data_IF_879028969722
#
_entry.id   IF_879028969722
#
_cell.length_a   1.000
_cell.length_b   1.000
_cell.length_c   1.000
_cell.angle_alpha   90.00
_cell.angle_beta   90.00
_cell.angle_gamma   90.00
#
_symmetry.space_group_name_H-M   'P 1'
#
loop_
_entity.id
_entity.type
_entity.pdbx_description
1 polymer ?
#
# COMPACT_ATOMS: atom_id res chain seq x y z
N UNK A 1 -16.07 9.37 -1.29
CA UNK A 1 -15.90 7.87 -1.92
C UNK A 1 -16.96 7.57 -3.01
N UNK A 2 -17.63 8.83 -3.46
CA UNK A 2 -18.66 9.01 -4.19
C UNK A 2 -19.00 9.00 -5.86
N UNK A 3 -17.46 9.51 -6.29
CA UNK A 3 -16.73 9.74 -7.87
C UNK A 3 -17.05 8.60 -8.42
N UNK A 4 -17.65 9.08 -9.39
CA UNK A 4 -18.25 7.92 -11.07
C UNK A 4 -16.74 7.47 -11.64
N UNK A 5 -16.60 6.44 -12.29
CA UNK A 5 -15.61 6.33 -13.21
C UNK A 5 -15.57 7.35 -13.87
N UNK A 6 -16.51 7.96 -14.62
CA UNK A 6 -16.05 9.40 -15.74
C UNK A 6 -15.37 10.52 -14.91
N UNK A 7 -16.23 10.48 -13.23
CA UNK A 7 -15.24 11.88 -13.04
C UNK A 7 -13.61 11.44 -12.63
N UNK A 8 -13.57 9.80 -12.30
CA UNK A 8 -12.72 9.41 -11.95
C UNK A 8 -11.76 9.74 -13.29
N UNK A 9 -11.89 9.20 -14.18
CA UNK A 9 -11.22 9.30 -15.07
C UNK A 9 -11.13 10.64 -15.78
N UNK A 10 -11.96 11.86 -15.61
CA UNK A 10 -11.95 13.45 -15.66
C UNK A 10 -10.50 14.52 -15.12
N UNK A 11 -10.69 13.80 -13.23
CA UNK A 11 -9.52 14.07 -12.48
C UNK A 11 -8.28 13.39 -13.26
N UNK A 12 -8.38 11.99 -13.65
CA UNK A 12 -7.06 11.44 -13.91
C UNK A 12 -6.49 12.00 -15.00
N UNK A 13 -7.48 12.31 -15.91
CA UNK A 13 -6.61 12.91 -17.43
C UNK A 13 -6.27 14.33 -16.94
N UNK A 14 -7.28 14.95 -16.57
CA UNK A 14 -6.56 16.45 -15.93
C UNK A 14 -5.33 16.73 -15.41
N UNK A 15 -5.09 15.99 -14.35
CA UNK A 15 -3.51 15.21 -13.82
C UNK A 15 -2.60 14.82 -14.27
N UNK A 16 -2.72 14.17 -15.49
CA UNK A 16 -1.60 13.31 -16.66
C UNK A 16 -1.13 13.84 -17.33
N UNK A 17 0.23 15.13 -17.10
CA UNK A 17 0.01 16.37 -17.76
C UNK A 17 1.22 14.95 -19.14
N UNK A 18 1.81 14.05 -18.68
CA UNK A 18 3.47 13.95 -19.61
C UNK A 18 3.19 12.66 -20.29
N UNK A 19 2.55 12.60 -21.21
CA UNK A 19 1.99 11.57 -22.17
C UNK A 19 3.21 9.75 -22.09
N UNK A 20 2.57 8.85 -22.71
CA UNK A 20 3.02 7.95 -22.36
C UNK A 20 4.41 7.58 -23.29
N UNK A 21 4.32 7.89 -24.71
CA UNK A 21 5.66 8.21 -25.37
C UNK A 21 6.25 8.82 -25.09
N UNK A 22 7.39 8.06 -25.19
CA UNK A 22 9.01 8.78 -25.14
C UNK A 22 9.70 9.48 -26.49
N UNK A 23 9.12 8.84 -27.30
CA UNK A 23 9.57 9.47 -28.65
C UNK A 23 8.81 11.01 -29.42
N UNK A 24 7.25 11.32 -28.76
CA UNK A 24 7.09 12.11 -29.34
C UNK A 24 7.39 13.38 -28.07
N UNK A 25 7.55 14.61 -29.00
CA UNK A 25 7.36 16.01 -27.81
C UNK A 25 6.02 16.11 -26.97
N UNK A 26 6.22 16.59 -25.71
CA UNK A 26 5.07 16.80 -24.50
C UNK A 26 4.23 17.61 -25.54
N UNK A 27 2.96 17.33 -25.71
CA UNK A 27 2.13 17.98 -26.11
C UNK A 27 1.37 18.71 -24.94
N UNK A 28 2.01 18.95 -24.20
CA UNK A 28 1.39 20.17 -22.95
C UNK A 28 0.49 21.03 -23.38
N UNK A 29 0.84 21.41 -23.99
CA UNK A 29 -0.20 23.01 -24.64
C UNK A 29 -0.84 22.84 -25.45
N UNK A 30 -1.90 23.42 -25.65
CA UNK A 30 -3.18 23.43 -26.96
C UNK A 30 -2.53 24.47 -27.91
N UNK A 31 -1.75 24.04 -28.82
CA UNK A 31 -1.10 25.14 -29.67
C UNK A 31 -0.25 26.11 -29.23
N UNK A 32 -0.09 27.54 -29.67
CA UNK A 32 0.41 28.43 -29.33
C UNK A 32 0.54 29.22 -27.69
N UNK A 33 -0.27 28.48 -26.90
CA UNK A 33 -1.29 29.08 -25.86
C UNK A 33 0.02 28.84 -24.56
N UNK A 34 -0.59 29.75 -23.68
CA UNK A 34 0.60 29.37 -22.44
C UNK A 34 0.41 28.19 -21.59
N UNK A 35 1.19 27.69 -20.78
CA UNK A 35 1.14 27.15 -20.01
C UNK A 35 -0.60 27.04 -18.90
N UNK A 36 -0.98 26.11 -18.68
CA UNK A 36 -2.03 25.93 -17.70
C UNK A 36 -1.23 26.36 -16.61
N UNK A 37 -2.85 27.38 -15.95
CA UNK A 37 -2.28 28.11 -14.80
C UNK A 37 -2.26 27.62 -13.54
N UNK A 38 -2.79 25.97 -13.35
CA UNK A 38 -2.77 24.61 -12.61
C UNK A 38 -1.27 24.47 -12.33
N UNK A 39 -0.84 24.66 -13.85
CA UNK A 39 0.78 24.14 -13.77
C UNK A 39 2.06 25.33 -13.32
N UNK A 40 1.81 26.11 -13.48
CA UNK A 40 2.55 27.20 -13.29
C UNK A 40 3.32 26.90 -11.62
N UNK A 41 2.74 26.72 -10.13
CA UNK A 41 3.00 26.49 -9.28
C UNK A 41 3.99 25.41 -8.96
N UNK A 42 3.63 24.58 -10.19
CA UNK A 42 4.59 23.17 -9.95
C UNK A 42 5.60 23.40 -10.21
N UNK A 43 5.39 23.82 -12.04
CA UNK A 43 7.03 24.15 -12.41
C UNK A 43 7.80 24.72 -11.46
N UNK A 44 7.22 26.06 -10.95
CA UNK A 44 8.79 26.52 -10.21
C UNK A 44 9.26 25.92 -9.66
N UNK A 45 8.60 25.06 -8.44
CA UNK A 45 9.43 24.19 -7.64
C UNK A 45 10.00 22.98 -8.53
N UNK A 46 9.27 22.16 -9.69
CA UNK A 46 10.33 21.24 -10.38
C UNK A 46 11.36 21.75 -11.28
N UNK A 47 11.06 23.22 -11.37
CA UNK A 47 12.51 23.65 -11.75
C UNK A 47 13.74 23.82 -11.36
N UNK A 48 13.28 23.66 -9.40
CA UNK A 48 14.44 23.76 -8.55
C UNK A 48 14.94 22.47 -8.73
N UNK A 49 13.99 21.41 -8.82
CA UNK A 49 13.86 20.34 -8.21
C UNK A 49 15.14 19.58 -9.73
N UNK A 50 14.54 19.60 -10.76
CA UNK A 50 15.24 19.53 -11.99
C UNK A 50 16.94 19.68 -12.58
N UNK A 51 17.20 21.14 -11.81
CA UNK A 51 18.17 21.13 -11.33
C UNK A 51 19.39 20.71 -10.56
N UNK A 52 18.43 19.48 -9.58
CA UNK A 52 19.46 18.75 -8.07
C UNK A 52 19.48 17.84 -9.10
N UNK A 53 17.85 16.61 -9.41
CA UNK A 53 17.91 15.98 -9.49
C UNK A 53 18.16 15.65 -11.27
N UNK A 54 17.95 15.95 -12.16
CA UNK A 54 18.26 15.60 -13.71
C UNK A 54 20.08 16.14 -13.65
N UNK A 55 20.25 17.43 -13.44
CA UNK A 55 21.25 17.86 -14.08
C UNK A 55 22.54 17.73 -13.09
N UNK A 56 22.32 17.63 -11.97
CA UNK A 56 23.51 17.45 -10.98
C UNK A 56 23.48 15.67 -10.51
N UNK A 57 23.00 15.16 -10.14
CA UNK A 57 22.52 13.85 -9.46
C UNK A 57 22.20 12.65 -10.44
N UNK A 58 21.34 13.06 -11.61
CA UNK A 58 21.36 11.70 -12.76
C UNK A 58 22.48 12.26 -13.74
N UNK A 59 22.93 13.50 -14.04
CA UNK A 59 23.58 13.73 -15.12
C UNK A 59 23.41 13.26 -16.49
N UNK A 60 21.76 13.23 -16.70
CA UNK A 60 21.02 12.32 -17.99
C UNK A 60 21.40 13.05 -18.81
N UNK A 61 22.38 14.27 -19.62
CA UNK A 61 22.67 14.60 -20.37
C UNK A 61 24.28 14.27 -20.96
N UNK A 62 24.25 13.95 -20.35
CA UNK A 62 26.28 13.60 -20.08
C UNK A 62 26.51 12.68 -21.36
N UNK A 63 25.53 11.25 -21.65
CA UNK A 63 25.70 10.48 -22.29
C UNK A 63 25.18 11.32 -23.87
N UNK A 64 25.58 10.61 -24.75
CA UNK A 64 25.42 11.33 -26.01
C UNK A 64 23.96 10.94 -26.82
N UNK A 65 23.28 9.59 -26.28
CA UNK A 65 21.78 9.20 -26.29
C UNK A 65 21.47 9.92 -25.32
N UNK A 66 21.41 10.58 -24.21
CA UNK A 66 20.85 11.34 -23.60
C UNK A 66 20.75 12.93 -24.11
N UNK A 67 21.89 13.29 -24.73
CA UNK A 67 22.28 14.84 -25.38
C UNK A 67 21.26 14.35 -26.38
N UNK A 68 21.18 13.46 -27.31
CA UNK A 68 20.33 13.31 -28.14
C UNK A 68 18.74 13.74 -28.04
N UNK A 69 18.20 12.75 -26.74
CA UNK A 69 17.28 13.03 -26.54
C UNK A 69 16.96 14.35 -25.88
N UNK A 70 18.03 15.12 -25.50
CA UNK A 70 17.47 16.23 -25.21
C UNK A 70 17.41 17.28 -26.54
N UNK A 71 18.50 17.32 -27.86
CA UNK A 71 18.44 18.07 -28.74
C UNK A 71 16.96 17.46 -29.63
N UNK A 72 16.15 16.30 -28.95
CA UNK A 72 14.98 16.01 -30.30
C UNK A 72 13.96 16.96 -29.68
N UNK A 73 13.75 17.40 -28.57
CA UNK A 73 12.79 18.29 -27.54
C UNK A 73 12.78 19.52 -28.20
N UNK A 74 13.85 20.13 -28.46
CA UNK A 74 13.90 21.18 -29.20
C UNK A 74 13.20 21.58 -30.75
N UNK A 75 12.71 22.79 -30.49
CA UNK A 75 11.65 22.59 -31.84
C UNK A 75 12.66 23.42 -33.06
N UNK A 76 13.69 23.99 -32.71
CA UNK A 76 14.08 24.86 -33.73
C UNK A 76 16.02 24.19 -34.04
N UNK A 77 15.51 24.11 -35.22
CA UNK A 77 16.97 22.93 -35.74
C UNK A 77 18.07 23.64 -35.80
N UNK A 78 17.81 25.27 -36.03
CA UNK A 78 19.65 25.97 -35.82
C UNK A 78 20.15 25.55 -34.79
N UNK A 79 19.36 25.90 -33.51
CA UNK A 79 19.36 25.68 -31.76
C UNK A 79 20.32 24.53 -31.99
N UNK A 80 19.66 23.45 -32.20
CA UNK A 80 20.06 21.53 -32.43
C UNK A 80 21.72 21.61 -33.12
N UNK A 81 21.35 21.88 -34.37
CA UNK A 81 23.12 22.38 -34.75
C UNK A 81 23.93 23.11 -33.89
N UNK A 82 23.87 24.02 -33.75
CA UNK A 82 24.74 24.70 -32.84
C UNK A 82 25.43 23.90 -31.52
N UNK A 83 24.59 23.58 -30.82
CA UNK A 83 24.19 22.53 -29.68
C UNK A 83 25.15 21.50 -29.77
N UNK A 84 24.54 20.24 -30.90
CA UNK A 84 25.06 19.77 -31.32
C UNK A 84 26.86 19.79 -31.97
N UNK A 85 27.27 20.87 -32.32
CA UNK A 85 28.21 20.98 -32.97
C UNK A 85 29.15 21.60 -31.71
N UNK A 86 28.80 22.85 -30.44
CA UNK A 86 28.95 22.95 -29.77
C UNK A 86 29.74 21.48 -28.77
N UNK A 87 28.95 20.47 -28.48
CA UNK A 87 29.04 19.38 -27.81
C UNK A 87 30.02 18.64 -28.37
N UNK A 88 30.14 18.41 -29.82
CA UNK A 88 30.92 17.33 -30.74
C UNK A 88 32.34 17.52 -30.00
N UNK A 89 32.76 18.44 -29.65
CA UNK A 89 34.30 18.49 -29.35
C UNK A 89 34.85 17.86 -27.52
N UNK A 90 33.80 18.28 -26.26
CA UNK A 90 33.86 18.54 -25.65
C UNK A 90 32.71 17.96 -24.63
N UNK A 91 33.56 16.72 -23.57
CA UNK A 91 32.61 16.19 -23.06
C UNK A 91 32.10 16.85 -21.45
N UNK A 92 30.84 18.18 -22.08
CA UNK A 92 30.36 19.14 -20.85
C UNK A 92 29.31 18.37 -20.08
N UNK A 93 29.69 17.99 -19.49
CA UNK A 93 28.10 17.90 -17.52
C UNK A 93 26.73 18.71 -18.69
N UNK A 94 25.98 17.66 -17.84
CA UNK A 94 24.25 17.80 -18.21
C UNK A 94 23.96 19.65 -17.34
N UNK A 95 24.46 20.07 -16.61
CA UNK A 95 24.23 21.49 -16.19
C UNK A 95 24.99 22.41 -17.45
N UNK A 96 26.26 22.41 -17.61
CA UNK A 96 26.92 23.14 -18.41
C UNK A 96 25.94 22.87 -19.91
N UNK A 97 25.52 21.51 -20.55
CA UNK A 97 24.81 21.85 -21.48
C UNK A 97 23.58 22.34 -21.48
N UNK A 98 23.07 21.99 -20.37
CA UNK A 98 21.33 23.36 -20.33
C UNK A 98 21.74 24.85 -19.82
N UNK A 99 22.88 25.20 -19.62
CA UNK A 99 23.29 26.78 -19.67
C UNK A 99 23.42 26.89 -20.93
N UNK A 100 24.77 26.28 -22.01
CA UNK A 100 24.84 26.51 -23.16
C UNK A 100 23.11 26.73 -24.08
N UNK A 101 22.13 25.46 -24.02
CA UNK A 101 21.34 25.70 -24.29
C UNK A 101 19.94 27.25 -23.76
N UNK A 102 19.71 27.63 -22.23
CA UNK A 102 19.79 28.66 -22.45
C UNK A 102 20.26 29.90 -22.84
N UNK A 103 21.50 29.78 -22.70
CA UNK A 103 22.33 31.05 -23.80
C UNK A 103 21.81 31.48 -25.43
N UNK A 104 21.20 29.96 -25.71
CA UNK A 104 21.06 30.04 -26.67
C UNK A 104 19.39 30.97 -27.17
N UNK A 105 18.62 30.36 -26.04
CA UNK A 105 17.61 30.77 -26.08
C UNK A 105 17.51 32.32 -25.41
N UNK A 106 18.78 32.89 -25.59
CA UNK A 106 18.44 34.38 -24.62
C UNK A 106 18.99 35.49 -26.01
N UNK A 107 19.81 34.53 -26.79
CA UNK A 107 19.95 35.24 -28.02
C UNK A 107 18.67 35.82 -29.17
N UNK A 108 17.79 35.36 -29.07
CA UNK A 108 16.74 36.21 -29.32
C UNK A 108 15.86 37.21 -28.74
N UNK A 109 15.65 38.33 -29.89
CA UNK A 109 14.59 39.01 -29.20
C UNK A 109 13.31 39.13 -28.66
N UNK A 110 13.53 39.61 -27.17
CA UNK A 110 12.39 39.37 -26.15
C UNK A 110 11.34 39.00 -26.46
N UNK A 111 10.54 39.72 -28.02
CA UNK A 111 8.98 39.85 -28.45
C UNK A 111 9.33 38.66 -29.51
N UNK A 112 10.39 38.00 -30.00
CA UNK A 112 10.50 37.32 -30.92
C UNK A 112 9.09 36.16 -30.78
N UNK A 113 8.69 35.60 -31.44
CA UNK A 113 7.56 34.21 -31.49
C UNK A 113 8.39 32.93 -31.26
N UNK A 114 9.76 33.16 -31.82
CA UNK A 114 10.39 31.92 -31.84
C UNK A 114 10.92 31.94 -30.32
N UNK A 115 11.58 32.85 -29.60
CA UNK A 115 12.19 32.73 -28.01
C UNK A 115 10.77 32.69 -27.19
N UNK A 116 9.66 32.78 -27.78
CA UNK A 116 8.32 32.34 -26.75
C UNK A 116 8.24 30.56 -26.97
N UNK A 117 7.58 30.08 -27.91
CA UNK A 117 8.47 28.84 -28.51
C UNK A 117 9.07 27.89 -27.82
N UNK A 118 10.58 28.70 -28.07
CA UNK A 118 11.48 28.00 -27.12
C UNK A 118 11.69 28.08 -25.42
N UNK A 119 11.33 29.19 -24.79
CA UNK A 119 10.82 29.30 -23.41
C UNK A 119 9.68 28.00 -23.11
N UNK A 120 8.87 28.07 -24.18
CA UNK A 120 7.88 26.57 -23.91
C UNK A 120 8.37 25.35 -23.75
N UNK A 121 9.38 25.48 -25.07
CA UNK A 121 9.96 23.74 -25.09
C UNK A 121 10.54 23.56 -23.38
N UNK A 122 11.38 24.76 -23.37
CA UNK A 122 12.70 24.36 -21.79
C UNK A 122 11.52 24.11 -20.73
N UNK A 123 10.37 24.72 -20.59
CA UNK A 123 9.17 24.42 -19.68
C UNK A 123 8.73 22.99 -19.70
N UNK A 124 7.94 22.58 -21.35
CA UNK A 124 8.09 21.74 -21.22
C UNK A 124 9.28 20.27 -20.80
N UNK A 125 10.33 20.55 -21.62
CA UNK A 125 11.71 19.43 -21.37
C UNK A 125 11.69 19.42 -19.60
N UNK A 126 11.58 20.53 -18.32
CA UNK A 126 11.41 20.40 -17.31
C UNK A 126 10.29 19.32 -16.83
N UNK A 127 8.99 19.88 -17.10
CA UNK A 127 8.10 19.00 -16.83
C UNK A 127 7.74 17.52 -17.42
N UNK A 128 8.65 16.82 -18.75
CA UNK A 128 8.77 15.87 -19.24
C UNK A 128 9.64 14.95 -18.25
N UNK A 129 11.01 15.69 -17.65
CA UNK A 129 11.60 14.89 -17.16
C UNK A 129 11.54 14.90 -15.25
N UNK A 130 10.51 15.90 -14.46
CA UNK A 130 10.27 15.73 -13.45
C UNK A 130 9.04 15.73 -13.25
N UNK A 131 7.57 16.08 -13.48
CA UNK A 131 6.23 15.76 -13.41
C UNK A 131 5.92 14.51 -13.09
N UNK A 132 5.17 13.84 -12.44
CA UNK A 132 5.03 12.61 -12.29
C UNK A 132 3.77 12.07 -12.30
N UNK A 133 4.69 10.65 -13.06
CA UNK A 133 3.61 9.89 -14.17
C UNK A 133 3.02 8.69 -13.59
N UNK A 134 1.65 8.95 -13.89
CA UNK A 134 0.30 9.02 -13.03
C UNK A 134 -0.04 6.77 -14.01
N UNK A 135 0.15 6.20 -13.43
CA UNK A 135 -0.75 4.87 -13.63
C UNK A 135 -1.95 5.15 -13.93
N UNK A 136 -2.64 5.60 -15.14
CA UNK A 136 -4.42 6.14 -15.08
C UNK A 136 -5.58 5.10 -14.72
N UNK A 137 -5.10 3.36 -15.34
CA UNK A 137 -5.52 2.57 -14.88
C UNK A 137 -5.76 2.15 -13.35
N UNK A 138 -5.02 2.43 -12.60
CA UNK A 138 -5.49 2.06 -11.08
C UNK A 138 -6.56 3.35 -10.41
N UNK A 139 -6.66 4.52 -11.49
CA UNK A 139 -7.49 5.61 -10.49
C UNK A 139 -8.80 5.53 -11.51
N UNK A 140 -8.70 5.56 -12.38
CA UNK A 140 -9.70 5.41 -13.38
C UNK A 140 -11.29 4.24 -12.95
N UNK A 141 -11.06 3.25 -12.38
CA UNK A 141 -11.99 2.74 -12.13
C UNK A 141 -12.33 2.11 -10.48
N UNK A 142 -13.70 2.47 -9.99
CA UNK A 142 -13.77 2.14 -9.02
C UNK A 142 -13.74 0.76 -8.61
N UNK A 143 -13.47 -0.48 -9.17
CA UNK A 143 -13.42 -1.73 -7.86
C UNK A 143 -11.86 -2.04 -8.81
N UNK A 144 -10.89 -1.14 -8.83
CA UNK A 144 -9.56 -1.90 -9.12
C UNK A 144 -8.76 -1.91 -7.38
N UNK A 145 -8.24 -2.84 -7.29
CA UNK A 145 -7.69 -3.34 -6.42
C UNK A 145 -6.37 -3.16 -5.92
N UNK A 146 -6.42 -2.02 -4.82
CA UNK A 146 -5.19 -1.05 -4.23
C UNK A 146 -4.23 -2.36 -3.17
N UNK A 147 -3.06 -3.02 -3.27
CA UNK A 147 -2.58 -3.06 -2.18
C UNK A 147 -2.22 -2.46 -0.86
N UNK A 148 -3.52 -3.08 0.27
CA UNK A 148 -3.57 -2.66 1.73
C UNK A 148 -2.79 -2.33 2.49
N UNK A 149 -2.23 -1.15 3.24
CA UNK A 149 -1.83 -0.40 3.90
C UNK A 149 -1.18 -1.68 4.93
N UNK A 150 0.02 -1.56 5.62
CA UNK A 150 0.95 -2.34 6.50
C UNK A 150 1.05 -3.87 5.22
N UNK A 151 0.67 -4.08 4.44
CA UNK A 151 1.50 -5.72 3.53
C UNK A 151 2.74 -5.29 3.88
N UNK A 152 3.31 -6.72 3.98
CA UNK A 152 4.65 -6.69 3.15
C UNK A 152 5.30 -7.16 2.04
N UNK A 153 6.27 -6.27 1.45
CA UNK A 153 6.26 -6.88 0.00
C UNK A 153 6.96 -7.94 -0.09
N UNK A 154 7.07 -9.33 -0.66
CA UNK A 154 7.37 -10.38 -0.65
C UNK A 154 9.38 -10.38 -1.17
N UNK A 155 9.12 -9.68 -2.11
CA UNK A 155 10.51 -9.51 -2.57
C UNK A 155 11.40 -8.95 -1.80
N UNK A 156 10.55 -7.71 -1.19
CA UNK A 156 12.06 -6.68 -0.28
C UNK A 156 11.55 -6.99 0.88
N UNK A 157 10.45 -7.62 1.97
CA UNK A 157 10.75 -7.73 2.65
C UNK A 157 10.28 -6.54 3.74
N UNK A 158 9.89 -4.99 2.88
CA UNK A 158 9.57 -3.58 3.35
C UNK A 158 7.91 -3.59 3.67
N UNK A 159 7.89 -3.23 4.71
CA UNK A 159 6.28 -2.80 5.29
C UNK A 159 5.72 -1.84 4.51
N UNK A 160 4.58 -1.96 4.14
CA UNK A 160 4.01 -0.53 3.37
C UNK A 160 3.35 0.32 4.48
N UNK A 161 4.06 0.64 4.96
CA UNK A 161 3.70 1.85 6.27
C UNK A 161 3.57 3.44 5.40
N UNK A 162 3.02 3.71 5.92
CA UNK A 162 2.49 5.53 5.29
C UNK A 162 2.09 6.25 6.19
N UNK A 163 2.82 7.19 6.61
CA UNK A 163 2.85 8.19 7.34
C UNK A 163 3.42 9.34 6.41
N UNK A 164 3.15 9.35 5.27
CA UNK A 164 3.81 10.56 4.76
C UNK A 164 3.51 12.02 5.41
N UNK A 165 3.68 12.66 6.53
CA UNK A 165 4.10 13.92 7.02
C UNK A 165 4.88 14.46 6.26
N UNK A 166 5.06 15.76 5.88
CA UNK A 166 6.18 16.59 5.84
C UNK A 166 7.06 16.67 6.08
N UNK A 167 7.92 15.80 7.81
CA UNK A 167 8.61 15.84 8.74
C UNK A 167 9.19 14.57 7.94
N UNK A 168 8.29 13.32 7.48
CA UNK A 168 8.79 11.74 6.62
C UNK A 168 9.40 12.31 5.04
N UNK A 169 9.15 13.02 4.71
CA UNK A 169 9.56 13.68 3.17
C UNK A 169 10.69 14.04 3.41
N UNK A 170 10.67 15.40 4.61
CA UNK A 170 12.11 16.15 4.45
C UNK A 170 13.22 15.00 5.48
N UNK A 171 12.75 14.13 6.39
CA UNK A 171 13.24 13.24 7.09
C UNK A 171 14.37 12.06 6.58
N UNK A 172 13.43 11.99 4.93
CA UNK A 172 13.88 10.89 3.84
C UNK A 172 15.31 11.88 3.80
N UNK A 173 16.73 11.05 4.27
CA UNK A 173 17.97 11.41 3.60
C UNK A 173 17.63 10.95 1.83
N UNK A 174 17.70 11.95 1.29
CA UNK A 174 18.49 11.25 -0.31
C UNK A 174 18.85 10.27 0.16
N UNK A 175 18.36 8.97 -0.38
CA UNK A 175 18.44 7.39 -0.17
C UNK A 175 19.74 7.72 -0.44
N UNK A 176 20.95 7.35 1.21
CA UNK A 176 22.41 8.13 0.76
C UNK A 176 22.75 7.06 -0.56
N UNK A 177 22.95 7.76 -1.53
CA UNK A 177 23.60 7.51 -2.70
C UNK A 177 24.95 7.26 -2.57
N UNK A 178 25.44 6.52 -1.66
CA UNK A 178 26.56 5.68 -1.37
C UNK A 178 27.78 6.60 -1.93
N UNK A 179 28.32 7.55 -1.37
CA UNK A 179 29.45 8.25 -2.29
C UNK A 179 30.18 7.32 -2.47
N UNK A 180 30.80 6.78 -3.87
CA UNK A 180 31.87 6.03 -3.80
C UNK A 180 32.72 6.25 -3.20
N UNK A 181 33.89 5.30 -2.08
CA UNK A 181 34.66 6.01 -1.44
C UNK A 181 35.72 6.84 -1.75
N UNK A 182 35.94 7.60 -1.70
CA UNK A 182 36.93 8.61 -2.18
C UNK A 182 38.54 7.75 -1.74
N UNK A 183 39.22 8.32 -2.27
CA UNK A 183 41.02 7.37 -2.30
C UNK A 183 41.06 7.68 -0.98
N UNK A 184 40.89 8.22 -0.69
CA UNK A 184 41.65 8.56 1.01
C UNK A 184 40.73 7.87 2.09
N UNK A 185 39.43 7.48 1.74
CA UNK A 185 38.82 6.78 2.58
C UNK A 185 38.85 5.09 2.43
N UNK A 186 39.45 4.78 0.91
CA UNK A 186 40.00 3.47 0.77
C UNK A 186 41.19 4.15 1.23
N UNK A 187 41.94 4.23 1.23
CA UNK A 187 43.18 3.98 2.53
C UNK A 187 42.99 3.86 3.42
N UNK A 188 42.07 4.54 4.37
CA UNK A 188 41.82 4.58 5.50
C UNK A 188 41.40 3.02 5.95
N UNK A 189 40.37 2.95 5.17
CA UNK A 189 39.41 1.03 5.49
C UNK A 189 40.90 0.14 5.03
N UNK A 190 41.98 0.58 4.52
CA UNK A 190 42.86 -0.23 4.37
C UNK A 190 42.89 -1.30 3.05
N UNK A 191 42.05 -0.95 2.30
CA UNK A 191 41.67 -1.41 1.15
C UNK A 191 42.32 -0.53 -0.34
N UNK A 192 43.42 -1.53 -0.74
CA UNK A 192 44.06 -0.86 -2.07
C UNK A 192 43.11 -0.62 -3.02
N UNK A 193 43.75 0.33 -3.66
CA UNK A 193 43.18 1.26 -4.75
C UNK A 193 43.26 0.46 -5.94
N UNK A 194 44.42 -0.21 -6.23
CA UNK A 194 44.28 -0.98 -7.76
C UNK A 194 43.48 -2.17 -7.58
N UNK A 195 43.26 -2.72 -6.62
CA UNK A 195 42.49 -4.14 -6.43
C UNK A 195 41.27 -3.45 -6.43
N UNK A 196 40.64 -2.17 -6.01
CA UNK A 196 39.34 -1.54 -6.29
C UNK A 196 39.14 -1.35 -7.05
N UNK A 197 39.81 -0.77 -8.02
CA UNK A 197 39.20 -0.11 -9.51
C UNK A 197 39.45 -1.28 -10.65
N UNK A 198 40.26 -2.41 -10.26
CA UNK A 198 39.81 -3.84 -11.00
C UNK A 198 38.61 -4.65 -10.15
N UNK A 199 38.04 -4.50 -9.26
CA UNK A 199 37.02 -5.56 -8.51
C UNK A 199 35.68 -4.70 -9.03
N UNK A 200 35.70 -3.15 -10.08
CA UNK A 200 34.66 -2.63 -10.12
C UNK A 200 34.23 -2.31 -11.86
N UNK A 201 35.17 -3.25 -12.70
CA UNK A 201 35.06 -3.55 -13.75
C UNK A 201 34.29 -5.15 -13.84
N UNK A 202 34.29 -5.81 -12.78
CA UNK A 202 33.21 -6.60 -12.84
C UNK A 202 31.89 -6.62 -12.56
N UNK A 203 30.61 -6.57 -13.37
CA UNK A 203 29.54 -6.59 -13.56
C UNK A 203 28.86 -7.27 -12.03
N UNK A 204 29.34 -8.21 -12.05
CA UNK A 204 28.45 -9.81 -11.00
C UNK A 204 28.57 -9.35 -9.65
N UNK A 205 30.18 -8.55 -9.46
CA UNK A 205 30.90 -8.34 -8.13
C UNK A 205 30.12 -7.33 -7.87
N UNK A 206 29.55 -5.98 -7.71
CA UNK A 206 28.94 -5.17 -7.74
C UNK A 206 27.80 -5.59 -6.69
N UNK A 207 27.20 -6.30 -6.07
CA UNK A 207 26.92 -6.89 -5.00
C UNK A 207 27.63 -7.17 -3.89
N UNK A 208 28.78 -7.54 -3.95
CA UNK A 208 29.78 -8.33 -2.92
C UNK A 208 30.66 -7.13 -2.60
N UNK A 209 30.76 -6.06 -3.38
CA UNK A 209 31.58 -4.90 -3.24
C UNK A 209 30.94 -4.16 -2.21
N UNK A 210 29.53 -3.85 -1.78
CA UNK A 210 28.57 -3.62 -1.31
C UNK A 210 28.71 -4.07 0.23
N UNK A 211 28.71 -5.23 0.21
CA UNK A 211 28.93 -6.60 1.85
C UNK A 211 30.52 -5.90 1.97
N UNK A 212 31.37 -5.93 1.48
CA UNK A 212 33.08 -6.08 1.54
C UNK A 212 33.30 -4.24 2.22
N UNK A 213 32.66 -3.28 1.83
CA UNK A 213 32.68 -1.86 2.33
C UNK A 213 31.94 -1.86 3.94
N UNK A 214 30.93 -2.49 3.97
CA UNK A 214 29.86 -2.36 4.72
C UNK A 214 30.93 -3.04 5.93
N UNK A 215 31.06 -3.88 6.00
CA UNK A 215 31.90 -5.28 6.86
C UNK A 215 33.38 -4.02 7.10
N UNK A 216 34.05 -3.79 6.04
CA UNK A 216 35.12 -3.03 6.41
C UNK A 216 34.97 -1.74 7.49
N UNK A 217 34.21 -1.20 7.14
CA UNK A 217 33.68 -0.32 8.07
C UNK A 217 33.03 -0.07 9.42
N UNK A 218 32.60 -1.02 9.21
CA UNK A 218 32.52 -1.63 10.90
C UNK A 218 33.80 -2.52 11.58
N UNK A 219 34.10 -3.13 10.76
CA UNK A 219 35.30 -3.48 11.65
C UNK A 219 35.91 -1.94 11.85
N UNK A 220 36.46 -0.96 10.97
CA UNK A 220 37.65 0.20 11.47
C UNK A 220 36.43 0.88 12.74
N UNK A 221 35.04 0.57 12.51
CA UNK A 221 34.14 1.67 13.28
C UNK A 221 34.28 0.60 15.06
N UNK A 222 34.74 -0.19 15.17
CA UNK A 222 34.43 -0.76 15.85
C UNK A 222 36.39 -1.51 16.58
N UNK A 223 37.09 -0.41 15.81
CA UNK A 223 38.63 -0.47 16.65
C UNK A 223 39.39 -2.11 16.00
N UNK A 224 38.92 -2.63 14.49
CA UNK A 224 39.30 -3.60 14.39
C UNK A 224 38.62 -5.17 14.40
N UNK A 225 38.06 -4.75 15.44
CA UNK A 225 36.89 -6.04 15.99
C UNK A 225 35.82 -6.55 15.16
N UNK A 226 35.96 -7.76 15.07
CA UNK A 226 34.65 -8.40 14.33
C UNK A 226 32.97 -8.30 15.48
N UNK A 227 32.22 -7.70 14.58
CA UNK A 227 30.91 -7.15 15.56
C UNK A 227 30.51 -8.32 16.33
N UNK A 228 30.27 -8.10 17.14
CA UNK A 228 29.25 -9.44 18.15
C UNK A 228 28.14 -9.45 17.63
N UNK A 229 27.79 -11.26 17.32
CA UNK A 229 26.12 -11.35 17.39
C UNK A 229 25.44 -10.51 18.08
N UNK A 230 24.22 -10.11 17.82
CA UNK A 230 22.90 -9.24 18.63
C UNK A 230 22.88 -10.73 19.51
N UNK A 231 23.07 -10.85 20.88
CA UNK A 231 22.34 -12.29 21.46
C UNK A 231 20.62 -11.50 21.50
N UNK A 232 19.79 -13.01 21.28
CA UNK A 232 18.32 -12.71 21.19
C UNK A 232 18.26 -12.02 22.34
N UNK A 233 17.53 -11.16 22.24
CA UNK A 233 16.78 -10.51 23.55
C UNK A 233 15.26 -11.22 23.35
N UNK A 234 15.12 -11.88 24.53
CA UNK A 234 13.40 -12.29 24.50
C UNK A 234 12.81 -11.15 25.41
N UNK A 235 12.07 -10.91 24.31
CA UNK A 235 11.17 -9.88 24.16
C UNK A 235 9.52 -9.83 25.14
N UNK A 236 9.59 -9.89 26.13
CA UNK A 236 8.55 -10.78 27.28
C UNK A 236 6.99 -9.72 25.87
N UNK A 237 5.93 -9.97 26.05
CA UNK A 237 4.86 -9.32 25.87
C UNK A 237 4.80 -8.04 27.00
N UNK A 238 4.39 -6.67 25.58
CA UNK A 238 4.44 -5.84 26.84
C UNK A 238 3.10 -5.87 26.99
N UNK A 239 2.67 -5.33 28.81
CA UNK A 239 1.28 -5.60 28.53
C UNK A 239 0.33 -4.47 28.26
N UNK A 240 -0.23 -4.74 27.55
CA UNK A 240 -1.13 -3.21 26.55
C UNK A 240 -1.66 -2.80 27.90
N UNK A 241 -1.74 -1.26 28.03
CA UNK A 241 -2.19 0.06 29.05
C UNK A 241 -3.11 0.43 28.23
N UNK A 242 -4.67 1.10 28.08
CA UNK A 242 -5.48 1.09 27.58
C UNK A 242 -4.66 2.65 27.28
N UNK A 243 -4.70 3.18 25.95
CA UNK A 243 -4.68 4.50 25.57
C UNK A 243 -6.05 5.80 26.25
N UNK A 244 -6.14 6.08 26.91
CA UNK A 244 -7.66 7.32 27.05
C UNK A 244 -7.98 7.56 26.31
N UNK A 245 -6.86 8.12 25.28
CA UNK A 245 -6.97 9.32 23.81
C UNK A 245 -7.37 8.43 22.54
N UNK A 246 -7.49 7.49 22.72
CA UNK A 246 -7.97 6.85 21.51
C UNK A 246 -9.07 5.90 21.79
N UNK A 247 -10.19 6.32 22.03
CA UNK A 247 -11.65 5.45 22.18
C UNK A 247 -12.16 4.99 21.01
N UNK A 248 -11.80 3.76 21.35
CA UNK A 248 -12.41 2.96 20.16
C UNK A 248 -13.63 2.60 20.94
N UNK A 249 -14.86 2.62 19.68
CA UNK A 249 -15.82 2.34 20.52
C UNK A 249 -16.23 0.81 19.98
N UNK A 250 -17.15 -0.12 20.99
CA UNK A 250 -16.79 -1.70 20.99
C UNK A 250 -17.15 -1.61 19.54
N UNK A 251 -16.47 -2.90 18.89
CA UNK A 251 -17.23 -3.63 17.67
C UNK A 251 -18.43 -3.49 17.74
N UNK A 252 -19.24 -3.44 17.12
CA UNK A 252 -20.80 -3.46 17.30
C UNK A 252 -21.22 -5.10 17.33
N UNK A 253 -21.48 -5.26 18.68
CA UNK A 253 -22.48 -6.96 18.33
C UNK A 253 -23.90 -6.76 17.96
N UNK A 254 -23.25 -8.12 17.12
CA UNK A 254 -24.90 -8.22 16.65
C UNK A 254 -26.08 -8.80 17.74
N UNK A 255 -27.30 -8.22 17.65
CA UNK A 255 -28.13 -8.45 18.36
C UNK A 255 -28.57 -10.15 18.18
N UNK A 256 -28.83 -11.14 18.26
CA UNK A 256 -29.17 -12.10 18.21
C UNK A 256 -30.51 -12.03 18.69
N UNK A 257 -31.63 -12.31 19.02
CA UNK A 257 -32.79 -12.87 19.20
C UNK A 257 -32.42 -14.13 19.57
N UNK A 258 -32.69 -14.00 21.02
CA UNK A 258 -32.35 -15.39 21.82
C UNK A 258 -33.62 -16.69 22.14
N UNK A 259 -33.39 -17.27 21.08
CA UNK A 259 -34.22 -18.77 20.99
C UNK A 259 -34.97 -19.65 21.41
N UNK A 260 -35.61 -19.96 22.20
CA UNK A 260 -36.77 -20.59 22.86
C UNK A 260 -35.96 -22.02 23.56
N UNK A 261 -35.00 -22.64 24.42
CA UNK A 261 -34.14 -23.71 25.02
C UNK A 261 -35.12 -24.47 25.83
N UNK A 262 -35.05 -25.72 25.61
CA UNK A 262 -35.41 -26.66 26.36
C UNK A 262 -34.55 -27.17 27.53
N UNK A 263 -34.46 -27.07 28.54
CA UNK A 263 -33.50 -27.58 30.08
C UNK A 263 -33.87 -28.63 30.56
N UNK A 264 -33.28 -29.54 30.53
CA UNK A 264 -33.05 -31.10 30.72
C UNK A 264 -31.59 -30.84 31.72
N UNK A 265 -32.31 -31.60 33.05
CA UNK A 265 -31.26 -31.82 34.52
C UNK A 265 -30.76 -32.85 34.29
N UNK A 266 -29.15 -32.87 33.70
CA UNK A 266 -28.29 -34.36 33.30
C UNK A 266 -27.69 -34.33 34.47
N UNK A 267 -27.37 -35.42 34.75
CA UNK A 267 -26.60 -36.41 36.27
C UNK A 267 -25.59 -36.70 35.47
N UNK A 268 -24.22 -35.79 35.12
CA UNK A 268 -23.11 -36.67 35.26
C UNK A 268 -22.12 -36.76 36.44
N UNK A 269 -21.66 -38.45 35.97
CA UNK A 269 -21.12 -38.60 37.19
C UNK A 269 -19.98 -38.14 37.54
N UNK A 270 -19.19 -37.49 36.99
CA UNK A 270 -18.01 -36.76 36.93
C UNK A 270 -17.80 -35.30 37.38
N UNK A 271 -19.52 -34.77 38.10
CA UNK A 271 -19.38 -33.05 38.43
C UNK A 271 -20.94 -33.15 39.41
N UNK A 272 -20.27 -33.06 40.76
CA UNK A 272 -21.24 -32.95 41.91
C UNK A 272 -22.81 -32.21 41.73
N UNK A 273 -22.53 -31.21 40.57
CA UNK A 273 -23.65 -30.63 40.57
C UNK A 273 -25.10 -30.51 39.14
N UNK A 274 -25.76 -30.48 39.51
CA UNK A 274 -26.47 -30.73 38.06
C UNK A 274 -26.48 -30.19 37.07
N UNK A 275 -25.93 -30.39 35.72
CA UNK A 275 -25.71 -29.47 34.86
C UNK A 275 -26.80 -29.41 34.30
N UNK A 276 -27.69 -28.28 33.84
CA UNK A 276 -28.56 -28.15 32.90
C UNK A 276 -28.01 -28.73 31.32
N UNK A 277 -28.71 -29.02 30.65
CA UNK A 277 -28.41 -29.06 28.94
C UNK A 277 -29.20 -28.18 28.72
N UNK A 278 -28.74 -27.42 27.42
CA UNK A 278 -29.69 -26.46 26.57
C UNK A 278 -29.82 -26.84 24.96
N UNK A 279 -31.26 -27.22 25.05
CA UNK A 279 -31.40 -27.82 23.62
C UNK A 279 -31.80 -27.33 22.27
N UNK A 280 -31.52 -26.67 21.72
CA UNK A 280 -31.99 -25.65 20.29
C UNK A 280 -32.57 -26.56 18.74
N UNK A 281 -32.11 -27.18 18.72
CA UNK A 281 -32.14 -28.07 17.58
C UNK A 281 -33.46 -28.89 17.19
N UNK A 282 -34.37 -28.97 16.19
CA UNK A 282 -35.40 -29.53 16.21
C UNK A 282 -35.36 -31.33 16.72
N UNK A 283 -34.16 -31.90 16.20
CA UNK A 283 -33.61 -33.47 16.04
C UNK A 283 -33.46 -33.70 17.59
N UNK A 284 -33.26 -32.90 18.39
CA UNK A 284 -32.52 -32.78 19.75
C UNK A 284 -33.89 -32.74 20.47
N UNK A 285 -34.74 -31.87 20.24
CA UNK A 285 -36.01 -31.77 21.24
C UNK A 285 -36.74 -32.84 20.63
N UNK A 286 -36.67 -33.58 19.50
CA UNK A 286 -38.00 -34.43 18.91
C UNK A 286 -37.19 -35.86 20.15
N UNK A 287 -36.13 -35.95 19.63
CA UNK A 287 -35.24 -37.37 20.46
C UNK A 287 -35.38 -36.91 22.05
N UNK A 288 -35.58 -35.97 22.98
CA UNK A 288 -35.72 -35.95 24.18
C UNK A 288 -36.64 -36.30 24.54
N UNK A 289 -37.90 -36.02 23.31
CA UNK A 289 -39.82 -36.09 23.98
C UNK A 289 -39.72 -37.13 23.79
N UNK A 290 -39.11 -38.17 22.52
CA UNK A 290 -39.27 -39.36 22.48
C UNK A 290 -38.63 -40.31 23.17
N UNK A 291 -37.66 -40.02 23.82
CA UNK A 291 -36.87 -40.97 25.20
C UNK A 291 -37.74 -40.35 26.44
N UNK A 292 -38.46 -39.42 26.32
CA UNK A 292 -39.41 -38.83 27.76
C UNK A 292 -40.50 -39.92 27.42
N UNK A 293 -41.18 -40.05 26.37
CA UNK A 293 -42.34 -40.56 26.29
C UNK A 293 -42.47 -41.91 26.49
N UNK A 294 -41.20 -42.63 26.21
CA UNK A 294 -40.83 -44.28 25.97
C UNK A 294 -41.20 -44.46 27.72
N UNK A 295 -40.42 -43.66 28.50
CA UNK A 295 -39.96 -43.18 29.83
C UNK A 295 -41.50 -43.61 30.17
N UNK A 296 -42.68 -43.03 29.93
CA UNK A 296 -43.77 -43.70 30.40
C UNK A 296 -44.81 -44.57 29.81
N UNK A 297 -44.34 -45.19 29.09
CA UNK A 297 -45.40 -46.35 28.91
C UNK A 297 -45.84 -47.19 29.55
N UNK A 298 -44.96 -47.50 31.20
CA UNK A 298 -45.88 -48.45 32.10
C UNK A 298 -46.02 -47.71 33.13
N UNK A 299 -45.87 -46.23 33.18
CA UNK A 299 -46.53 -45.47 34.44
C UNK A 299 -47.17 -43.80 34.19
N UNK A 300 -47.36 -43.51 34.77
CA UNK A 300 -48.23 -42.27 34.20
C UNK A 300 -47.39 -40.81 34.33
N UNK A 301 -46.91 -40.10 33.28
CA UNK A 301 -46.23 -38.81 33.41
C UNK A 301 -46.59 -38.02 34.29
N UNK A 302 -45.56 -37.17 34.97
CA UNK A 302 -45.97 -36.47 36.07
C UNK A 302 -46.16 -34.85 35.74
N UNK A 303 -47.58 -34.51 36.27
CA UNK A 303 -47.97 -33.55 35.76
C UNK A 303 -46.69 -32.24 35.71
N UNK A 304 -45.99 -32.27 36.48
CA UNK A 304 -44.55 -30.64 36.54
C UNK A 304 -44.05 -30.84 34.90
N UNK A 305 -44.20 -31.97 34.26
CA UNK A 305 -43.21 -32.45 33.39
C UNK A 305 -44.26 -31.94 31.70
N UNK A 306 -45.07 -32.26 31.94
CA UNK A 306 -46.45 -32.05 31.39
C UNK A 306 -46.74 -30.18 30.75
N UNK A 307 -46.13 -29.51 32.39
CA UNK A 307 -46.79 -28.25 32.72
C UNK A 307 -45.70 -27.43 31.59
N UNK A 308 -44.45 -28.16 32.05
CA UNK A 308 -42.82 -27.58 31.57
C UNK A 308 -43.07 -27.93 29.95
N UNK A 309 -43.14 -28.68 29.56
CA UNK A 309 -43.06 -29.19 27.81
C UNK A 309 -44.42 -27.84 27.57
N UNK A 310 -45.66 -27.71 27.92
CA UNK A 310 -46.34 -27.09 27.59
C UNK A 310 -45.92 -25.38 27.50
N UNK A 311 -45.81 -24.96 28.65
CA UNK A 311 -44.98 -23.87 28.77
C UNK A 311 -44.02 -23.52 27.65
N UNK A 312 -43.54 -24.50 27.36
CA UNK A 312 -42.33 -24.43 26.84
C UNK A 312 -42.43 -24.38 24.90
N UNK A 313 -43.71 -25.06 24.69
CA UNK A 313 -44.37 -25.35 22.94
C UNK A 313 -44.72 -23.63 23.21
N UNK A 314 -46.03 -23.35 24.38
CA UNK A 314 -46.39 -22.05 23.85
C UNK A 314 -45.72 -20.85 24.01
N UNK A 315 -44.47 -20.82 24.44
CA UNK A 315 -43.93 -19.76 24.26
C UNK A 315 -42.94 -19.71 22.97
N UNK A 316 -42.53 -21.17 22.60
CA UNK A 316 -41.90 -21.07 20.94
C UNK A 316 -42.89 -21.06 19.58
N UNK A 317 -44.30 -20.68 20.69
CA UNK A 317 -45.39 -20.34 19.70
C UNK A 317 -45.64 -18.89 19.26
N UNK A 318 -44.84 -17.94 20.38
CA UNK A 318 -45.50 -16.65 20.57
C UNK A 318 -44.59 -15.76 19.03
N UNK A 319 -45.14 -15.95 17.98
CA UNK A 319 -44.32 -15.05 17.19
C UNK A 319 -43.60 -13.57 17.29
N UNK A 320 -44.66 -12.92 18.13
CA UNK A 320 -43.97 -11.45 18.38
C UNK A 320 -42.73 -11.34 19.29
N UNK A 321 -42.62 -12.38 19.91
CA UNK A 321 -41.13 -12.53 20.88
C UNK A 321 -39.97 -13.78 19.71
N UNK A 322 -40.17 -14.38 19.17
CA UNK A 322 -39.61 -15.41 18.62
C UNK A 322 -39.95 -15.20 16.81
N UNK A 323 -38.61 -15.79 16.04
CA UNK A 323 -38.55 -16.10 14.87
C UNK A 323 -39.63 -16.97 14.17
N UNK A 324 -40.17 -17.15 12.81
CA UNK A 324 -41.01 -17.59 11.95
C UNK A 324 -40.53 -19.54 11.71
N UNK A 325 -38.93 -19.38 12.37
CA UNK A 325 -38.51 -20.94 12.51
C UNK A 325 -38.91 -21.15 13.62
N UNK A 326 -38.44 -20.67 14.51
CA UNK A 326 -39.31 -21.20 16.27
C UNK A 326 -40.77 -22.15 15.93
N UNK A 327 -41.40 -21.14 15.07
CA UNK A 327 -42.86 -21.91 15.26
C UNK A 327 -42.73 -23.25 14.04
N UNK A 328 -42.45 -23.38 13.13
CA UNK A 328 -42.15 -24.17 12.75
C UNK A 328 -41.56 -25.31 13.17
N UNK A 329 -40.43 -25.21 14.09
CA UNK A 329 -39.95 -26.22 14.70
C UNK A 329 -40.68 -26.67 16.00
N UNK A 330 -41.44 -26.01 16.70
CA UNK A 330 -42.63 -26.44 17.63
C UNK A 330 -43.59 -27.28 16.65
N UNK A 331 -44.24 -26.42 15.42
CA UNK A 331 -45.19 -27.43 14.62
C UNK A 331 -44.22 -29.18 14.71
N UNK A 332 -42.74 -28.88 14.19
CA UNK A 332 -42.19 -30.46 13.68
C UNK A 332 -42.31 -31.35 15.43
N UNK A 333 -42.15 -30.78 16.31
CA UNK A 333 -42.07 -31.55 17.73
C UNK A 333 -43.55 -32.30 18.38
N UNK A 334 -44.50 -30.82 17.62
CA UNK A 334 -45.86 -31.73 18.28
C UNK A 334 -46.12 -32.77 17.33
N UNK A 335 -46.00 -32.53 16.08
CA UNK A 335 -46.50 -33.46 14.65
C UNK A 335 -45.68 -35.11 15.05
N UNK A 336 -44.47 -34.80 15.52
CA UNK A 336 -43.83 -35.59 15.98
C UNK A 336 -44.23 -36.76 17.63
N UNK A 337 -44.75 -35.85 18.24
CA UNK A 337 -44.94 -36.47 19.39
C UNK A 337 -46.90 -36.61 19.16
N UNK A 338 -47.77 -36.70 18.45
CA UNK A 338 -48.37 -36.99 17.77
C UNK A 338 -48.23 -38.39 17.28
N UNK A 339 -47.45 -38.47 16.24
CA UNK A 339 -46.89 -40.14 15.89
C UNK A 339 -46.41 -41.22 16.62
N UNK A 340 -45.43 -40.08 18.16
CA UNK A 340 -45.10 -41.03 19.10
C UNK A 340 -46.18 -42.04 19.67
N UNK A 341 -47.89 -41.13 20.16
CA UNK A 341 -48.72 -41.22 20.37
C UNK A 341 -49.61 -42.72 19.98
N UNK A 342 -49.43 -42.54 18.93
CA UNK A 342 -49.97 -43.07 17.90
C UNK A 342 -49.17 -44.97 17.98
N UNK A 343 -47.88 -44.80 17.86
CA UNK A 343 -47.32 -46.30 18.08
C UNK A 343 -47.58 -47.03 19.33
#
# INVERSE_FOLDING_TARGET
MVLTDEQRKAIVNWLSVVQKDESKRPNIRFGSRPLPASLKPALDHLAYVFADLILTDQDCFLSEKGSEALLRLIPDTRIVETLRNDWAGESSGSAAKWQAFKAQIKTYKKDSSARAQLIAAMEDIILRYTYPRLDENVSKKRNHLLKAPFCVHPKTGRTNNRFIDKKFSESRKPRNRREQPNDKELRELGIDIDWWAELQKDNTSKNVLRDILREQRILVANGGKAPTPPTRKEHKPKKYVPRPDLCRYPLPQAKYPDLPRLAQRVHNEDKPKKTKAFFKETDDVQNLVEDWVDSFKNFPPEAQDIEYVSKFLTKAMDSKQFTDTSVERTIAVVKWWLELLRR
#
